data_IF_640822354195
#
_entry.id   IF_640822354195
#
_cell.length_a   1.000
_cell.length_b   1.000
_cell.length_c   1.000
_cell.angle_alpha   90.00
_cell.angle_beta   90.00
_cell.angle_gamma   90.00
#
_symmetry.space_group_name_H-M   'P 1'
#
loop_
_entity.id
_entity.type
_entity.pdbx_description
1 polymer ?
#
# COMPACT_ATOMS: atom_id res chain seq x y z
N UNK A 1 -30.03 -10.23 50.17
CA UNK A 1 -29.23 -8.97 50.93
C UNK A 1 -30.62 -8.08 51.05
N UNK A 2 -30.74 -7.34 51.71
CA UNK A 2 -32.27 -5.90 51.86
C UNK A 2 -31.64 -4.91 50.99
N UNK A 3 -32.26 -4.48 50.15
CA UNK A 3 -32.19 -3.83 48.79
C UNK A 3 -32.39 -2.06 49.62
N UNK A 4 -32.52 -1.80 50.94
CA UNK A 4 -31.70 -0.49 51.13
C UNK A 4 -30.36 -0.27 51.56
N UNK A 5 -29.66 -1.41 51.65
CA UNK A 5 -28.07 -1.71 51.78
C UNK A 5 -27.37 -0.93 50.38
N UNK A 6 -27.75 -1.68 49.43
CA UNK A 6 -27.30 -1.29 47.96
C UNK A 6 -26.85 0.11 47.19
N UNK A 7 -28.38 0.78 47.74
CA UNK A 7 -27.94 2.17 47.37
C UNK A 7 -26.44 2.86 47.92
N UNK A 8 -26.32 2.67 49.10
CA UNK A 8 -25.32 3.12 50.37
C UNK A 8 -24.18 2.87 49.81
N UNK A 9 -23.87 1.55 49.45
CA UNK A 9 -22.49 0.81 48.45
C UNK A 9 -22.30 1.45 47.37
N UNK A 10 -23.42 1.69 46.82
CA UNK A 10 -22.87 2.31 45.40
C UNK A 10 -22.27 4.05 45.59
N UNK A 11 -22.85 4.82 46.19
CA UNK A 11 -22.29 5.75 46.83
C UNK A 11 -21.15 6.14 47.48
N UNK A 12 -20.82 5.50 48.14
CA UNK A 12 -19.27 4.79 48.80
C UNK A 12 -18.27 4.35 47.41
N UNK A 13 -18.33 3.72 47.23
CA UNK A 13 -17.31 3.14 45.85
C UNK A 13 -17.62 3.94 44.51
N UNK A 14 -18.75 4.55 44.09
CA UNK A 14 -18.09 5.90 43.37
C UNK A 14 -17.87 7.46 43.73
N UNK A 15 -17.66 7.31 44.90
CA UNK A 15 -17.20 8.62 46.30
C UNK A 15 -15.33 7.90 45.89
N UNK A 16 -15.09 6.87 46.29
CA UNK A 16 -13.93 6.10 46.18
C UNK A 16 -13.10 6.14 44.63
N UNK A 17 -13.73 5.98 43.58
CA UNK A 17 -13.20 5.89 42.47
C UNK A 17 -13.44 7.94 42.48
N UNK A 18 -13.66 8.68 42.62
CA UNK A 18 -13.84 9.74 42.41
C UNK A 18 -12.95 10.66 42.95
N UNK A 19 -12.11 10.06 44.06
CA UNK A 19 -10.95 9.96 44.87
C UNK A 19 -9.41 9.35 44.26
N UNK A 20 -9.80 8.87 43.76
CA UNK A 20 -8.83 7.76 42.89
C UNK A 20 -8.23 9.01 41.82
N UNK A 21 -7.30 10.10 41.72
CA UNK A 21 -6.78 10.92 40.68
C UNK A 21 -6.49 9.67 39.19
N UNK A 22 -5.85 8.43 39.69
CA UNK A 22 -5.12 7.49 38.55
C UNK A 22 -6.44 6.91 37.62
N UNK A 23 -8.37 7.00 38.10
CA UNK A 23 -9.31 6.41 37.39
C UNK A 23 -9.91 7.79 36.08
N UNK A 24 -9.66 8.88 37.39
CA UNK A 24 -10.46 10.32 36.36
C UNK A 24 -9.27 10.67 35.25
N UNK A 25 -7.68 10.21 35.34
CA UNK A 25 -6.96 10.15 34.34
C UNK A 25 -7.25 9.39 33.05
N UNK A 26 -7.37 8.03 33.26
CA UNK A 26 -7.02 7.11 33.00
C UNK A 26 -8.81 7.11 32.00
N UNK A 27 -9.86 7.64 32.73
CA UNK A 27 -11.14 7.90 31.86
C UNK A 27 -11.34 9.22 31.00
N UNK A 28 -10.23 10.14 30.89
CA UNK A 28 -10.01 11.11 29.98
C UNK A 28 -8.45 10.70 29.09
N UNK A 29 -7.82 10.27 29.25
CA UNK A 29 -6.39 9.66 28.64
C UNK A 29 -6.47 8.87 27.36
N UNK A 30 -6.99 7.89 27.99
CA UNK A 30 -7.53 6.61 27.35
C UNK A 30 -8.48 6.63 25.97
N UNK A 31 -9.49 7.25 26.59
CA UNK A 31 -10.21 7.79 25.15
C UNK A 31 -9.15 8.86 23.87
N UNK A 32 -8.51 9.86 24.76
CA UNK A 32 -7.56 10.23 23.50
C UNK A 32 -7.05 9.72 23.12
N UNK A 33 -6.10 8.60 24.04
CA UNK A 33 -4.88 7.63 23.20
C UNK A 33 -5.51 6.55 21.96
N UNK A 34 -6.64 6.01 22.31
CA UNK A 34 -7.45 5.47 21.67
C UNK A 34 -7.84 6.29 20.00
N UNK A 35 -8.08 7.82 19.97
CA UNK A 35 -8.55 8.27 19.46
C UNK A 35 -7.63 8.80 18.54
N UNK A 36 -6.19 9.09 18.77
CA UNK A 36 -4.98 9.33 18.05
C UNK A 36 -4.46 8.12 17.46
N UNK A 37 -4.79 6.97 18.49
CA UNK A 37 -4.07 5.47 17.73
C UNK A 37 -5.26 4.86 16.51
N UNK A 38 -6.50 5.15 16.50
CA UNK A 38 -7.32 4.87 15.86
C UNK A 38 -7.38 6.01 13.94
N UNK A 39 -6.74 7.00 14.72
CA UNK A 39 -6.70 7.91 13.54
C UNK A 39 -5.14 8.05 13.18
N UNK A 40 -4.40 7.58 13.31
CA UNK A 40 -3.11 7.09 13.15
C UNK A 40 -3.31 6.14 12.13
N UNK A 41 -4.19 4.90 12.72
CA UNK A 41 -4.18 3.53 11.49
C UNK A 41 -5.19 3.74 10.28
N UNK A 42 -6.06 4.39 10.89
CA UNK A 42 -7.19 4.87 9.38
C UNK A 42 -5.82 5.75 8.39
N UNK A 43 -5.35 6.83 8.95
CA UNK A 43 -4.12 7.56 8.20
C UNK A 43 -2.96 6.68 7.24
N UNK A 44 -2.54 5.69 7.93
CA UNK A 44 -1.85 4.92 7.23
C UNK A 44 -2.57 4.17 6.33
N UNK A 45 -3.20 3.39 6.88
CA UNK A 45 -4.07 2.26 5.57
C UNK A 45 -4.84 3.45 4.38
N UNK A 46 -5.12 4.85 4.54
CA UNK A 46 -5.25 4.98 3.64
C UNK A 46 -4.49 5.28 2.41
N UNK A 47 -3.30 5.60 2.98
CA UNK A 47 -2.09 6.32 2.40
C UNK A 47 -1.51 4.42 1.66
N UNK A 48 -1.20 3.83 2.44
CA UNK A 48 -0.84 2.17 1.63
C UNK A 48 -2.03 1.82 0.55
N UNK A 49 -3.15 1.99 0.89
CA UNK A 49 -3.90 1.80 -0.23
C UNK A 49 -4.08 2.63 -1.54
N UNK A 50 -3.52 3.86 -0.94
CA UNK A 50 -3.50 4.81 -2.48
C UNK A 50 -2.41 4.86 -2.70
N UNK A 51 -0.78 4.23 -2.57
CA UNK A 51 0.46 3.68 -2.69
C UNK A 51 0.36 2.53 -4.05
N UNK A 52 -0.74 1.28 -3.09
CA UNK A 52 -1.21 0.33 -3.97
C UNK A 52 -2.01 0.63 -5.52
N UNK A 53 -2.86 1.46 -5.62
CA UNK A 53 -3.41 1.69 -6.43
C UNK A 53 -2.81 2.70 -7.73
N UNK A 54 -1.82 3.45 -7.30
CA UNK A 54 -1.02 4.18 -7.84
C UNK A 54 -0.13 3.24 -8.79
N UNK A 55 0.87 1.92 -7.75
CA UNK A 55 1.45 0.75 -8.25
C UNK A 55 0.50 0.01 -9.50
N UNK A 56 -0.82 -0.41 -9.20
CA UNK A 56 -1.54 -1.27 -9.79
C UNK A 56 -1.70 -0.18 -11.38
N UNK A 57 -2.11 1.11 -11.50
CA UNK A 57 -1.69 2.01 -12.70
C UNK A 57 -0.94 2.04 -13.37
N UNK A 58 0.50 2.10 -12.68
CA UNK A 58 1.58 2.46 -13.46
C UNK A 58 2.28 0.48 -14.06
N UNK A 59 1.81 -0.50 -13.35
CA UNK A 59 1.74 -1.79 -14.06
C UNK A 59 1.14 -1.55 -15.24
N UNK A 60 -0.11 -1.19 -14.88
CA UNK A 60 -1.14 -1.44 -16.33
C UNK A 60 -0.64 -0.46 -17.65
N UNK A 61 0.08 0.68 -17.15
CA UNK A 61 1.01 1.34 -18.30
C UNK A 61 2.06 1.11 -18.78
N UNK A 62 2.88 0.31 -17.88
CA UNK A 62 4.49 -0.42 -18.66
C UNK A 62 3.62 -1.76 -19.08
N UNK A 63 2.71 -2.56 -19.18
CA UNK A 63 1.81 -3.46 -19.94
C UNK A 63 1.38 -3.33 -21.01
N UNK A 64 0.78 -2.15 -21.55
CA UNK A 64 0.50 -1.43 -22.36
C UNK A 64 1.64 -1.03 -23.58
N UNK A 65 2.97 -0.57 -23.01
CA UNK A 65 3.64 -0.08 -23.58
C UNK A 65 4.73 -1.15 -23.91
N UNK A 66 4.60 -2.04 -23.55
CA UNK A 66 5.15 -3.84 -23.64
C UNK A 66 4.81 -4.46 -24.57
N UNK A 67 3.12 -4.28 -24.66
CA UNK A 67 2.64 -4.92 -26.22
C UNK A 67 2.55 -4.01 -27.06
N UNK A 68 2.27 -2.36 -27.15
CA UNK A 68 2.89 -1.96 -28.45
C UNK A 68 3.99 -1.71 -28.66
N UNK A 69 5.28 -2.42 -27.91
CA UNK A 69 6.52 -2.54 -28.11
C UNK A 69 6.83 -3.88 -29.35
N UNK A 70 5.60 -5.20 -28.63
CA UNK A 70 5.66 -6.15 -29.10
C UNK A 70 5.25 -6.38 -30.75
N UNK A 71 3.86 -5.25 -30.76
CA UNK A 71 3.45 -5.47 -31.88
C UNK A 71 3.99 -4.82 -32.83
N UNK A 72 4.77 -4.19 -32.68
CA UNK A 72 6.13 -3.06 -33.56
C UNK A 72 6.73 -4.26 -33.95
N UNK A 73 7.93 -4.68 -33.37
CA UNK A 73 9.37 -4.96 -33.05
C UNK A 73 9.19 -6.50 -33.48
N UNK A 74 7.97 -7.43 -33.27
CA UNK A 74 8.01 -8.68 -33.12
C UNK A 74 8.55 -9.56 -32.20
N UNK A 75 9.13 -8.96 -30.82
CA UNK A 75 10.31 -9.34 -30.03
C UNK A 75 9.81 -8.53 -28.69
N UNK A 76 9.94 -9.15 -27.78
CA UNK A 76 9.70 -8.55 -26.46
C UNK A 76 11.26 -7.66 -26.41
N UNK A 77 11.00 -6.32 -25.13
CA UNK A 77 11.80 -5.61 -25.10
C UNK A 77 13.15 -7.04 -23.80
N UNK A 78 14.23 -6.10 -23.95
CA UNK A 78 15.68 -6.47 -23.02
C UNK A 78 15.11 -5.86 -21.79
N UNK A 79 14.94 -4.59 -22.23
CA UNK A 79 15.15 -3.33 -20.78
C UNK A 79 14.00 -2.63 -21.08
N UNK A 80 13.77 -1.60 -20.06
CA UNK A 80 12.80 -0.74 -19.68
C UNK A 80 13.17 0.89 -20.60
N UNK A 81 14.32 1.34 -20.72
CA UNK A 81 15.20 1.76 -21.56
C UNK A 81 15.06 1.54 -23.43
N UNK A 82 14.29 0.15 -23.22
CA UNK A 82 14.27 -0.11 -24.99
C UNK A 82 12.68 0.48 -25.37
N UNK A 83 12.03 0.86 -24.27
CA UNK A 83 11.01 1.19 -24.26
C UNK A 83 10.79 3.02 -24.06
N UNK A 84 11.98 3.37 -23.67
CA UNK A 84 12.39 4.74 -23.61
C UNK A 84 12.69 5.31 -25.33
N UNK A 85 13.64 4.34 -25.56
CA UNK A 85 14.63 4.37 -26.65
C UNK A 85 14.64 3.37 -27.70
N UNK A 86 13.32 3.62 -28.55
CA UNK A 86 13.28 2.03 -29.41
C UNK A 86 14.48 2.26 -30.34
N UNK A 87 14.50 1.26 -30.96
CA UNK A 87 15.92 0.97 -32.09
C UNK A 87 15.01 1.27 -33.37
N UNK A 88 14.12 0.97 -33.65
CA UNK A 88 13.21 1.43 -35.10
C UNK A 88 12.77 3.54 -34.34
N UNK A 89 13.44 4.23 -34.99
CA UNK A 89 13.37 5.61 -35.05
C UNK A 89 11.90 6.18 -35.50
N UNK A 90 11.46 6.46 -34.38
CA UNK A 90 10.44 7.28 -34.59
C UNK A 90 9.13 7.58 -33.11
N UNK A 91 9.11 6.46 -32.26
CA UNK A 91 7.76 6.47 -31.65
C UNK A 91 8.51 5.52 -30.00
N UNK A 92 8.41 6.59 -29.27
CA UNK A 92 8.80 6.39 -27.43
C UNK A 92 7.26 5.70 -26.88
N UNK A 93 7.78 4.98 -26.68
CA UNK A 93 6.06 3.96 -25.66
C UNK A 93 6.04 4.68 -24.49
N UNK A 94 7.09 4.86 -23.80
CA UNK A 94 7.52 5.50 -22.56
C UNK A 94 7.85 7.20 -22.64
N UNK A 95 7.58 8.03 -21.80
CA UNK A 95 7.70 9.44 -21.74
C UNK A 95 8.76 9.23 -20.78
N UNK A 96 8.97 8.63 -19.20
CA UNK A 96 9.87 8.00 -18.42
C UNK A 96 9.14 6.88 -17.76
N UNK A 97 10.44 6.86 -16.73
CA UNK A 97 10.29 5.17 -16.28
C UNK A 97 9.08 5.00 -15.22
N UNK A 98 8.18 4.46 -15.54
CA UNK A 98 7.38 4.31 -14.91
C UNK A 98 7.65 3.65 -13.07
N UNK A 99 7.27 4.89 -11.99
CA UNK A 99 7.25 4.42 -10.59
C UNK A 99 6.23 3.44 -10.29
N UNK A 100 6.52 2.60 -8.93
CA UNK A 100 5.41 2.26 -8.12
C UNK A 100 5.15 3.35 -7.37
N UNK A 101 3.92 3.09 -6.66
CA UNK A 101 3.79 4.20 -5.24
C UNK A 101 4.63 4.31 -3.94
N UNK A 102 5.78 3.39 -4.29
CA UNK A 102 6.49 4.17 -3.37
C UNK A 102 7.71 4.32 -3.45
N UNK A 103 8.17 4.26 -4.99
CA UNK A 103 9.02 5.30 -5.47
C UNK A 103 9.97 4.67 -6.47
N UNK A 104 9.93 3.23 -6.61
CA UNK A 104 10.54 1.86 -6.94
C UNK A 104 10.56 2.32 -8.38
N UNK A 105 11.47 1.90 -9.25
CA UNK A 105 11.08 1.75 -10.76
C UNK A 105 10.71 -0.14 -10.61
N UNK A 106 9.80 -0.06 -11.83
CA UNK A 106 9.12 -1.48 -12.13
C UNK A 106 10.44 -2.41 -12.48
N UNK A 107 9.67 -3.80 -12.81
CA UNK A 107 10.99 -4.61 -12.72
C UNK A 107 9.80 -5.49 -14.24
N UNK A 108 10.39 -5.88 -15.04
CA UNK A 108 9.60 -5.87 -16.36
C UNK A 108 10.40 -7.43 -16.86
N UNK A 109 9.33 -8.47 -17.03
CA UNK A 109 10.41 -9.45 -17.51
C UNK A 109 8.84 -10.18 -18.11
N UNK A 110 9.27 -10.77 -19.38
CA UNK A 110 8.75 -11.70 -20.16
C UNK A 110 9.20 -12.86 -20.38
N UNK A 111 8.58 -14.14 -19.92
CA UNK A 111 8.28 -15.63 -19.96
C UNK A 111 7.90 -16.15 -21.48
N UNK A 112 8.69 -16.47 -22.17
CA UNK A 112 8.23 -17.61 -23.20
C UNK A 112 9.39 -17.71 -24.36
N UNK A 113 9.21 -19.05 -24.97
CA UNK A 113 9.77 -19.17 -26.38
C UNK A 113 9.04 -18.42 -27.82
N UNK A 114 8.31 -17.78 -27.48
CA UNK A 114 8.20 -17.20 -28.96
C UNK A 114 6.15 -17.27 -29.37
N UNK A 115 5.30 -18.31 -28.38
CA UNK A 115 4.25 -18.42 -28.87
C UNK A 115 2.80 -17.97 -27.64
N UNK A 116 3.59 -18.25 -26.63
CA UNK A 116 2.43 -17.51 -25.15
C UNK A 116 3.85 -16.99 -24.34
N UNK A 117 4.06 -15.36 -24.54
CA UNK A 117 4.58 -14.91 -23.44
C UNK A 117 4.05 -14.26 -22.97
N UNK A 118 3.94 -14.47 -21.40
CA UNK A 118 3.78 -13.61 -20.19
C UNK A 118 4.20 -13.05 -20.06
N UNK A 119 3.98 -11.69 -20.14
CA UNK A 119 4.32 -10.45 -19.83
C UNK A 119 4.00 -10.25 -18.31
N UNK A 120 5.39 -10.55 -17.35
CA UNK A 120 5.22 -10.38 -16.11
C UNK A 120 6.15 -8.48 -15.63
N UNK A 121 5.11 -7.63 -14.97
CA UNK A 121 5.54 -6.62 -14.42
C UNK A 121 5.29 -6.64 -12.84
N UNK A 122 6.61 -6.40 -12.43
CA UNK A 122 6.33 -6.52 -11.03
C UNK A 122 6.76 -5.20 -10.45
N UNK A 123 6.29 -4.82 -9.31
CA UNK A 123 6.56 -3.91 -8.08
C UNK A 123 7.20 -4.48 -7.01
N UNK A 124 8.50 -3.53 -6.45
CA UNK A 124 9.17 -3.78 -5.43
C UNK A 124 8.49 -3.47 -4.19
N UNK A 125 7.35 -3.24 -3.99
CA UNK A 125 6.51 -2.18 -3.07
C UNK A 125 7.06 -1.64 -1.75
N UNK A 126 6.41 -1.61 -1.14
CA UNK A 126 6.99 -0.82 0.76
C UNK A 126 8.42 -1.05 1.13
N UNK A 127 8.91 -2.00 0.58
CA UNK A 127 10.20 -2.00 1.37
C UNK A 127 11.27 -2.62 0.63
N UNK A 128 10.87 -2.26 -1.13
CA UNK A 128 12.57 -2.14 -2.34
C UNK A 128 12.53 -3.71 -2.34
N UNK A 129 12.29 -4.80 -1.89
CA UNK A 129 12.69 -6.23 -2.38
C UNK A 129 11.94 -6.91 -3.14
N UNK A 130 12.68 -7.36 -3.92
CA UNK A 130 12.35 -8.22 -5.32
C UNK A 130 12.17 -9.74 -4.86
N UNK A 131 11.22 -10.20 -4.36
CA UNK A 131 10.58 -11.62 -4.57
C UNK A 131 10.15 -12.02 -3.58
N UNK A 132 9.95 -10.88 -2.60
CA UNK A 132 9.16 -11.18 -1.38
C UNK A 132 7.09 -11.04 -1.34
N UNK A 133 6.43 -11.35 -0.24
CA UNK A 133 4.82 -11.77 -0.63
C UNK A 133 4.37 -9.90 -0.86
N UNK A 134 5.07 -9.19 -0.56
CA UNK A 134 4.63 -7.65 -0.76
C UNK A 134 4.70 -7.37 -2.01
N UNK A 135 5.35 -7.49 -3.33
CA UNK A 135 5.79 -7.96 -4.17
C UNK A 135 3.94 -7.50 -5.26
N UNK A 136 3.98 -6.65 -6.12
CA UNK A 136 2.64 -6.49 -6.18
C UNK A 136 2.57 -6.55 -8.39
N UNK A 137 2.12 -7.42 -9.00
CA UNK A 137 1.73 -8.10 -10.16
C UNK A 137 0.61 -7.31 -11.10
#
# INVERSE_FOLDING_TARGET
>A
MTARRFPALLVKESQQILRDPSAILIAFVLPVVLLFALGATILWKARYDAQVRETRGAIGVAHRAVLAFRDREGRCPRSIEELLHPPSTGSHFLHAVPLDGWGHPLWIRCHGDGRADEIEVISAGPNGAWGDDDNIR
#
